data_IF_986899713915
#
_entry.id   IF_986899713915
#
_cell.length_a   1.000
_cell.length_b   1.000
_cell.length_c   1.000
_cell.angle_alpha   90.00
_cell.angle_beta   90.00
_cell.angle_gamma   90.00
#
_symmetry.space_group_name_H-M   'P 1'
#
loop_
_entity.id
_entity.type
_entity.pdbx_description
1 polymer ?
#
# COMPACT_ATOMS: atom_id res chain seq x y z
N UNK A 1 0.76 -35.25 -10.38
CA UNK A 1 1.67 -34.36 -9.30
C UNK A 1 1.29 -32.81 -9.91
N UNK A 2 0.46 -32.67 -9.01
CA UNK A 2 0.13 -31.14 -8.87
C UNK A 2 0.35 -30.07 -7.48
N UNK A 3 1.50 -29.57 -8.01
CA UNK A 3 2.33 -28.78 -7.17
C UNK A 3 2.32 -27.79 -8.05
N UNK A 4 1.78 -26.43 -7.83
CA UNK A 4 2.34 -25.27 -8.45
C UNK A 4 1.24 -23.99 -8.32
N UNK A 5 0.19 -23.90 -7.87
CA UNK A 5 -0.64 -22.76 -8.07
C UNK A 5 -0.83 -21.95 -6.72
N UNK A 6 -1.25 -22.50 -5.23
CA UNK A 6 -1.28 -22.06 -3.80
C UNK A 6 0.52 -21.30 -3.50
N UNK A 7 1.60 -21.66 -4.70
CA UNK A 7 2.79 -21.21 -3.90
C UNK A 7 3.36 -19.61 -4.13
N UNK A 8 2.41 -18.99 -5.17
CA UNK A 8 3.07 -17.59 -6.16
C UNK A 8 2.62 -16.81 -5.23
N UNK A 9 1.64 -16.12 -4.06
CA UNK A 9 2.37 -15.34 -3.15
C UNK A 9 2.86 -16.15 -1.98
N UNK A 10 3.18 -16.98 -1.62
CA UNK A 10 3.56 -17.65 -0.50
C UNK A 10 5.25 -17.01 -0.63
N UNK A 11 6.33 -17.01 -1.18
CA UNK A 11 7.50 -16.20 -0.74
C UNK A 11 7.17 -14.77 -0.63
N UNK A 12 6.12 -14.19 -1.48
CA UNK A 12 5.59 -12.57 -1.10
C UNK A 12 5.10 -12.25 0.71
N UNK A 13 4.61 -13.00 0.69
CA UNK A 13 3.86 -13.27 2.29
C UNK A 13 4.92 -13.68 3.24
N UNK A 14 5.89 -14.54 3.03
CA UNK A 14 7.10 -15.16 4.09
C UNK A 14 7.88 -13.80 3.77
N UNK A 15 8.19 -13.07 2.66
CA UNK A 15 9.30 -11.81 2.96
C UNK A 15 8.63 -10.81 3.96
N UNK A 16 7.21 -10.72 3.73
CA UNK A 16 6.29 -9.47 4.12
C UNK A 16 6.12 -9.76 5.62
N UNK A 17 5.56 -10.93 5.93
CA UNK A 17 5.30 -11.47 7.90
C UNK A 17 7.23 -11.11 8.41
N UNK A 18 8.50 -11.55 7.72
CA UNK A 18 9.84 -11.50 8.18
C UNK A 18 9.67 -10.47 8.13
N UNK A 19 9.75 -9.61 7.33
CA UNK A 19 10.44 -8.01 7.21
C UNK A 19 9.62 -7.06 8.54
N UNK A 20 7.90 -7.42 8.27
CA UNK A 20 7.33 -6.48 9.45
C UNK A 20 7.89 -7.04 10.04
N UNK A 21 7.47 -8.38 10.84
CA UNK A 21 8.23 -9.23 12.32
C UNK A 21 9.29 -8.52 12.38
N UNK A 22 10.60 -8.81 11.70
CA UNK A 22 11.45 -7.76 12.15
C UNK A 22 11.35 -6.54 12.55
N UNK A 23 10.96 -5.53 11.80
CA UNK A 23 10.76 -3.85 11.87
C UNK A 23 9.99 -4.08 13.70
N UNK A 24 8.94 -5.23 13.67
CA UNK A 24 8.28 -5.00 15.62
C UNK A 24 9.85 -5.10 16.52
N UNK A 25 10.11 -6.22 15.54
CA UNK A 25 10.87 -6.98 16.77
C UNK A 25 11.96 -5.67 17.47
N UNK A 26 12.80 -4.99 15.94
CA UNK A 26 14.01 -3.84 16.13
C UNK A 26 12.93 -2.98 17.13
N UNK A 27 12.02 -2.41 16.73
CA UNK A 27 11.53 -1.53 17.50
C UNK A 27 10.83 -1.67 18.83
N UNK A 28 10.50 -3.15 19.26
CA UNK A 28 10.45 -3.59 20.70
C UNK A 28 11.59 -3.35 21.48
N UNK A 29 12.81 -4.08 20.84
CA UNK A 29 13.96 -4.09 21.49
C UNK A 29 14.59 -3.23 21.70
N UNK A 30 14.56 -2.00 20.82
CA UNK A 30 14.92 -0.24 21.06
C UNK A 30 14.00 0.42 22.01
N UNK A 31 12.41 -0.01 22.24
CA UNK A 31 12.00 0.36 23.50
C UNK A 31 12.86 -0.03 24.81
N UNK A 32 12.70 -1.31 24.88
CA UNK A 32 13.22 -1.96 26.33
C UNK A 32 15.00 -1.41 26.13
N UNK A 33 15.82 -0.92 25.40
CA UNK A 33 17.33 -0.83 25.81
C UNK A 33 17.77 0.86 26.07
N UNK A 34 16.49 1.55 24.95
CA UNK A 34 16.81 3.19 25.41
C UNK A 34 16.52 3.61 26.00
N UNK A 35 16.87 4.52 27.25
CA UNK A 35 16.62 5.38 28.02
C UNK A 35 15.42 6.80 27.42
N UNK A 36 15.02 6.57 25.81
CA UNK A 36 13.74 7.38 25.94
C UNK A 36 12.20 6.99 26.13
N UNK A 37 11.79 8.39 26.71
CA UNK A 37 10.28 7.85 27.26
C UNK A 37 9.19 7.53 26.12
N UNK A 38 8.67 6.30 26.19
CA UNK A 38 7.65 6.22 24.87
C UNK A 38 6.41 6.45 25.29
N UNK A 39 6.03 7.46 25.93
CA UNK A 39 4.83 8.37 26.53
C UNK A 39 5.33 9.39 25.21
N UNK A 40 6.15 10.00 25.94
CA UNK A 40 6.30 11.79 25.42
C UNK A 40 7.24 11.70 24.26
N UNK A 41 8.09 10.91 24.03
CA UNK A 41 9.00 10.90 23.29
C UNK A 41 8.69 10.30 21.69
N UNK A 42 8.78 10.94 20.95
CA UNK A 42 8.55 10.39 19.70
C UNK A 42 9.27 9.16 19.03
N UNK A 43 8.77 8.38 18.08
CA UNK A 43 9.43 7.43 17.50
C UNK A 43 10.67 7.58 17.11
N UNK A 44 10.58 8.56 16.12
CA UNK A 44 11.86 9.71 15.13
C UNK A 44 12.46 10.14 16.34
N UNK A 45 12.70 10.25 17.53
CA UNK A 45 13.61 10.58 18.35
C UNK A 45 14.50 9.76 19.00
N UNK A 46 14.56 8.51 18.74
CA UNK A 46 14.88 7.01 18.92
C UNK A 46 16.11 6.95 18.04
N UNK A 47 16.37 7.60 16.89
CA UNK A 47 17.49 7.72 15.88
C UNK A 47 19.05 8.74 17.08
N UNK A 48 18.08 9.22 17.88
CA UNK A 48 19.39 10.12 19.11
C UNK A 48 18.67 8.92 20.00
N UNK A 49 19.55 8.07 20.65
CA UNK A 49 19.67 7.08 21.46
C UNK A 49 20.82 6.44 21.98
N UNK A 50 20.87 6.74 23.18
CA UNK A 50 22.39 6.11 24.30
C UNK A 50 22.37 4.47 24.08
N UNK A 51 21.10 3.97 23.62
CA UNK A 51 21.40 2.32 22.75
C UNK A 51 20.94 1.85 21.76
N UNK A 52 21.21 0.97 21.19
CA UNK A 52 20.56 0.56 19.75
C UNK A 52 20.70 1.32 18.68
N UNK A 53 22.18 1.98 18.71
CA UNK A 53 22.24 2.87 17.35
C UNK A 53 21.95 2.15 16.25
N UNK A 54 21.09 2.87 14.95
CA UNK A 54 20.43 2.30 13.79
C UNK A 54 19.42 1.36 13.77
N UNK A 55 19.02 0.98 14.96
CA UNK A 55 17.68 0.12 15.36
C UNK A 55 16.89 0.82 14.95
N UNK A 56 16.32 1.68 15.15
CA UNK A 56 15.21 2.25 14.45
C UNK A 56 15.28 2.52 12.77
N UNK A 57 16.25 2.99 11.81
CA UNK A 57 16.62 2.85 10.70
C UNK A 57 16.22 1.65 10.32
N UNK A 58 16.79 0.74 11.24
CA UNK A 58 16.75 -0.50 10.41
C UNK A 58 14.95 -1.46 10.66
N UNK A 59 14.88 -1.11 11.57
CA UNK A 59 12.98 -1.26 11.68
C UNK A 59 12.22 -0.63 10.96
N UNK A 60 12.51 0.45 10.70
CA UNK A 60 11.60 1.12 9.54
C UNK A 60 11.66 0.57 7.77
N UNK A 61 12.99 0.46 7.63
CA UNK A 61 13.40 0.23 6.45
C UNK A 61 13.07 -1.36 6.59
N UNK A 62 12.63 -2.03 7.55
CA UNK A 62 12.18 -3.82 7.43
C UNK A 62 10.99 -3.29 7.01
N UNK A 63 10.04 -2.32 7.20
CA UNK A 63 8.45 -2.40 7.66
C UNK A 63 8.64 -1.58 5.94
N UNK A 64 9.23 -0.69 5.51
CA UNK A 64 9.51 -0.57 3.91
C UNK A 64 9.20 -1.24 3.18
N UNK A 65 10.26 -2.53 2.99
CA UNK A 65 10.77 -3.80 2.41
C UNK A 65 9.41 -4.76 2.86
N UNK A 66 8.94 -4.81 4.32
CA UNK A 66 7.47 -5.51 3.68
C UNK A 66 6.72 -4.69 3.43
N UNK A 67 6.63 -3.96 3.07
CA UNK A 67 5.32 -3.19 2.65
C UNK A 67 5.45 -3.49 1.00
N UNK A 68 6.46 -3.47 0.62
CA UNK A 68 6.58 -3.37 -0.79
C UNK A 68 6.50 -5.14 -1.59
N UNK A 69 6.83 -6.26 -0.45
CA UNK A 69 6.22 -7.20 -0.25
C UNK A 69 4.67 -7.94 0.16
N UNK A 70 4.17 -7.24 0.67
CA UNK A 70 2.39 -6.85 0.58
C UNK A 70 2.26 -6.67 -1.00
N UNK A 71 3.09 -5.43 -1.49
CA UNK A 71 2.03 -5.35 -2.88
C UNK A 71 2.74 -6.32 -4.14
N UNK A 72 3.90 -6.75 -3.80
CA UNK A 72 3.84 -7.86 -4.36
C UNK A 72 2.99 -8.91 -4.43
N UNK A 73 2.69 -9.21 -3.36
CA UNK A 73 1.50 -10.19 -3.02
C UNK A 73 -0.04 -10.12 -3.06
N UNK A 74 -0.56 -8.44 -3.23
CA UNK A 74 -1.28 -8.11 -3.99
C UNK A 74 -0.76 -8.70 -5.44
N UNK A 75 -0.42 -8.29 -6.30
CA UNK A 75 -0.09 -8.57 -7.58
C UNK A 75 -0.49 -9.46 -8.01
N UNK A 76 0.74 -10.52 -7.42
CA UNK A 76 0.45 -11.66 -8.07
C UNK A 76 -0.44 -12.63 -7.41
N UNK A 77 -1.57 -12.54 -6.11
CA UNK A 77 -3.21 -12.57 -5.81
C UNK A 77 -4.32 -12.48 -6.99
N UNK A 78 -3.38 -11.45 -7.90
CA UNK A 78 -4.58 -11.11 -9.16
C UNK A 78 -5.86 -10.05 -8.57
N UNK A 79 -5.18 -9.16 -7.54
CA UNK A 79 -5.81 -8.10 -6.69
C UNK A 79 -6.11 -7.11 -7.73
N UNK A 80 -7.29 -6.45 -8.99
CA UNK A 80 -7.49 -5.43 -9.12
C UNK A 80 -6.44 -4.28 -8.78
N UNK A 81 -5.29 -4.03 -9.17
CA UNK A 81 -4.86 -2.73 -8.67
C UNK A 81 -4.77 -1.59 -9.11
N UNK A 82 -5.51 -0.36 -9.41
CA UNK A 82 -5.47 0.66 -10.00
C UNK A 82 -3.97 0.89 -9.87
N UNK A 83 -3.78 1.94 -10.80
CA UNK A 83 -2.50 2.57 -10.77
C UNK A 83 -1.81 3.88 -9.65
N UNK A 84 -2.93 4.22 -9.45
CA UNK A 84 -2.97 4.95 -8.04
C UNK A 84 -2.69 4.10 -6.89
N UNK A 85 -3.68 2.91 -6.47
CA UNK A 85 -2.87 1.78 -5.72
C UNK A 85 -1.36 1.58 -5.83
N UNK A 86 -1.45 1.38 -6.90
CA UNK A 86 0.63 1.20 -6.89
C UNK A 86 1.39 1.92 -6.66
N UNK A 87 1.09 3.64 -6.81
CA UNK A 87 1.89 4.55 -6.76
C UNK A 87 2.33 4.57 -5.43
N UNK A 88 0.66 4.56 -4.54
CA UNK A 88 0.68 4.87 -3.36
C UNK A 88 1.05 4.23 -2.70
N UNK A 89 1.31 2.69 -2.73
CA UNK A 89 1.89 1.78 -2.02
C UNK A 89 3.51 1.55 -1.73
N UNK A 90 4.29 2.34 -3.38
CA UNK A 90 5.30 2.55 -3.28
C UNK A 90 5.59 3.89 -2.48
N UNK A 91 5.33 4.79 -2.47
CA UNK A 91 5.21 6.20 -2.13
C UNK A 91 5.06 6.26 -0.59
N UNK A 92 4.32 5.18 0.09
CA UNK A 92 4.66 4.92 1.32
C UNK A 92 5.88 3.85 1.91
N UNK A 93 6.13 2.99 0.71
CA UNK A 93 7.49 2.48 0.96
C UNK A 93 8.76 3.31 0.85
N UNK A 94 8.88 4.20 -0.10
CA UNK A 94 10.19 4.90 -0.57
C UNK A 94 10.00 5.86 0.81
N UNK A 95 8.75 6.61 0.78
CA UNK A 95 8.74 8.25 2.45
C UNK A 95 9.17 7.20 3.23
N UNK A 96 8.90 5.83 3.89
CA UNK A 96 9.41 4.93 5.22
C UNK A 96 11.14 4.97 4.92
N UNK A 97 11.27 4.46 3.36
CA UNK A 97 13.00 4.66 3.39
C UNK A 97 13.65 5.79 3.63
N UNK A 98 12.95 6.95 2.54
CA UNK A 98 13.82 8.32 2.51
C UNK A 98 13.70 8.73 4.31
N UNK A 99 12.43 8.68 5.34
CA UNK A 99 12.67 8.91 6.94
C UNK A 99 13.63 8.36 7.63
N UNK A 100 13.76 6.95 6.97
CA UNK A 100 15.22 6.16 7.75
C UNK A 100 16.13 6.81 7.80
N UNK A 101 16.55 6.81 6.18
CA UNK A 101 18.20 7.42 6.00
C UNK A 101 17.80 8.50 5.89
N UNK A 102 17.03 10.11 5.97
CA UNK A 102 17.23 11.17 6.91
C UNK A 102 16.65 11.29 7.84
N UNK A 103 16.86 11.03 9.34
CA UNK A 103 16.72 11.29 10.70
C UNK A 103 16.11 12.62 10.83
N UNK A 104 14.86 12.50 11.85
CA UNK A 104 14.52 14.04 12.18
C UNK A 104 15.55 14.65 13.48
N UNK A 105 16.01 15.92 13.27
CA UNK A 105 16.63 16.95 13.48
C UNK A 105 15.63 17.26 14.94
N UNK A 106 16.91 17.12 16.19
CA UNK A 106 16.37 17.41 17.34
C UNK A 106 17.64 18.80 18.12
N UNK A 107 17.68 18.88 19.01
CA UNK A 107 18.52 20.03 19.73
C UNK A 107 19.70 19.30 20.33
N UNK A 108 19.73 17.80 20.25
CA UNK A 108 20.97 17.30 21.10
C UNK A 108 21.57 16.71 19.15
N UNK A 109 21.49 16.72 18.21
CA UNK A 109 21.97 16.26 17.10
C UNK A 109 20.99 17.20 15.75
N UNK A 110 21.14 18.56 15.77
CA UNK A 110 20.65 19.41 14.85
C UNK A 110 21.01 18.85 13.58
N UNK A 111 20.11 18.83 12.52
CA UNK A 111 20.63 18.73 11.33
C UNK A 111 19.07 18.87 10.32
N UNK A 112 18.65 20.24 10.03
CA UNK A 112 17.56 20.58 9.25
C UNK A 112 17.12 20.04 8.47
N UNK A 113 18.09 20.23 7.09
CA UNK A 113 17.40 19.36 6.21
C UNK A 113 17.51 18.16 6.15
N UNK A 114 18.29 17.49 6.73
CA UNK A 114 17.41 15.91 6.63
C UNK A 114 16.47 15.83 8.08
N UNK A 115 16.09 17.02 8.79
CA UNK A 115 14.41 17.19 9.76
C UNK A 115 13.66 17.18 8.42
N UNK A 116 13.83 18.19 7.56
CA UNK A 116 12.83 18.41 6.51
C UNK A 116 12.44 17.59 5.36
N UNK A 117 13.30 16.62 4.93
CA UNK A 117 13.13 15.34 4.33
C UNK A 117 12.68 14.31 5.00
N UNK A 118 13.09 14.00 6.25
CA UNK A 118 11.97 13.25 7.24
C UNK A 118 10.91 13.86 7.18
N UNK A 119 11.00 15.10 7.73
CA UNK A 119 9.37 15.15 8.12
C UNK A 119 8.27 14.99 6.77
N UNK A 120 8.64 15.53 5.60
CA UNK A 120 8.19 15.53 4.09
C UNK A 120 7.84 13.68 3.30
N UNK A 121 8.93 13.39 4.03
CA UNK A 121 8.73 11.80 3.86
C UNK A 121 8.33 10.64 4.67
N UNK A 122 8.11 11.35 6.33
CA UNK A 122 6.85 10.87 6.41
C UNK A 122 5.54 11.60 6.31
N UNK A 123 5.16 12.49 6.30
CA UNK A 123 4.07 12.61 5.65
C UNK A 123 3.04 12.32 4.24
N UNK A 124 3.92 11.94 3.09
CA UNK A 124 4.03 11.29 1.68
C UNK A 124 3.61 9.79 2.41
N UNK A 125 4.73 9.36 3.15
CA UNK A 125 4.22 7.75 3.84
C UNK A 125 3.15 7.91 4.27
N UNK A 126 2.61 8.74 5.77
CA UNK A 126 1.28 8.11 5.90
C UNK A 126 -0.05 8.75 5.56
N UNK A 127 0.03 9.44 4.53
CA UNK A 127 -1.25 9.82 3.70
C UNK A 127 -1.07 8.98 2.61
N UNK A 128 0.02 7.77 1.89
CA UNK A 128 -0.20 7.47 0.87
C UNK A 128 -0.87 5.98 1.25
N UNK A 129 -0.56 5.48 2.44
CA UNK A 129 -1.04 4.26 2.88
C UNK A 129 -2.53 4.24 2.73
N UNK A 130 -3.39 4.62 3.62
CA UNK A 130 -4.82 4.88 3.61
C UNK A 130 -5.65 5.21 2.34
N UNK A 131 -4.43 6.21 1.76
CA UNK A 131 -4.86 6.39 0.25
C UNK A 131 -5.16 5.34 -0.87
N UNK A 132 -4.12 4.04 -0.65
CA UNK A 132 -3.81 3.08 -1.42
C UNK A 132 -4.83 2.02 -1.06
N UNK A 133 -5.15 2.10 0.18
CA UNK A 133 -6.32 1.21 0.85
C UNK A 133 -8.28 1.88 0.43
N UNK A 134 -8.10 3.17 0.54
CA UNK A 134 -8.87 3.76 -0.03
C UNK A 134 -9.24 3.38 -1.82
N UNK A 135 -8.21 3.12 -2.21
CA UNK A 135 -8.22 3.31 -3.61
C UNK A 135 -8.49 1.86 -4.29
N UNK A 136 -8.47 0.76 -2.90
CA UNK A 136 -8.99 -0.79 -3.08
C UNK A 136 -10.65 -0.76 -3.02
N UNK A 137 -11.13 0.55 -2.26
CA UNK A 137 -12.65 -0.30 -2.21
C UNK A 137 -13.67 -0.27 -3.18
N UNK A 138 -13.59 0.16 -4.10
CA UNK A 138 -14.55 -0.12 -5.61
C UNK A 138 -13.92 -1.44 -6.10
N UNK A 139 -13.02 -1.68 -6.57
CA UNK A 139 -12.92 -2.88 -6.58
C UNK A 139 -12.95 -4.14 -5.48
N UNK A 140 -13.34 -4.09 -4.51
CA UNK A 140 -13.82 -5.29 -3.58
C UNK A 140 -15.28 -5.02 -2.93
N UNK A 141 -16.26 -4.02 -3.75
CA UNK A 141 -17.47 -3.72 -3.68
C UNK A 141 -18.53 -5.27 -2.91
N UNK A 142 -18.27 -6.33 -3.87
CA UNK A 142 -18.82 -7.30 -3.84
C UNK A 142 -18.39 -8.55 -3.15
N UNK A 143 -17.45 -8.14 -1.98
CA UNK A 143 -16.16 -8.85 -1.60
C UNK A 143 -16.63 -8.86 0.38
N UNK A 144 -16.65 -9.71 0.90
CA UNK A 144 -16.93 -9.71 2.18
C UNK A 144 -15.11 -8.82 2.95
N UNK A 145 -13.77 -9.08 2.08
CA UNK A 145 -12.85 -8.15 2.62
C UNK A 145 -13.19 -6.82 2.91
N UNK A 146 -13.82 -6.55 2.45
CA UNK A 146 -14.40 -4.73 2.15
C UNK A 146 -14.76 -4.41 3.63
N UNK A 147 -15.16 -4.55 4.32
CA UNK A 147 -15.61 -4.53 6.03
C UNK A 147 -14.19 -4.73 6.48
N UNK A 148 -13.37 -5.45 6.64
CA UNK A 148 -12.14 -5.74 7.09
C UNK A 148 -11.04 -4.21 6.76
N UNK A 149 -11.09 -3.75 5.28
CA UNK A 149 -10.51 -2.94 4.82
C UNK A 149 -11.13 -1.54 5.32
N UNK A 150 -12.33 -1.14 5.29
CA UNK A 150 -13.25 -0.35 5.81
C UNK A 150 -12.59 0.12 7.54
N UNK A 151 -13.09 -1.47 8.01
CA UNK A 151 -12.63 -0.86 9.78
C UNK A 151 -10.71 -0.31 9.87
N UNK A 152 -9.88 -1.18 9.04
CA UNK A 152 -8.55 -0.55 8.94
C UNK A 152 -8.55 0.70 8.47
N UNK A 153 -9.27 0.96 7.74
CA UNK A 153 -9.17 2.42 7.03
C UNK A 153 -9.21 3.32 8.12
N UNK A 154 -10.72 3.06 8.59
CA UNK A 154 -11.20 4.21 9.52
C UNK A 154 -10.07 4.07 10.75
N UNK A 155 -9.84 3.20 11.32
CA UNK A 155 -8.35 2.74 12.11
C UNK A 155 -7.46 3.98 11.96
N UNK A 156 -6.74 3.84 10.71
CA UNK A 156 -5.57 4.60 10.21
C UNK A 156 -5.80 6.41 10.66
N UNK A 157 -6.74 6.31 9.66
CA UNK A 157 -7.79 8.12 9.42
C UNK A 157 -7.67 8.53 10.76
N UNK A 158 -7.93 7.74 11.58
CA UNK A 158 -8.35 8.20 13.37
C UNK A 158 -7.03 8.10 13.78
N UNK A 159 -6.33 7.41 13.57
CA UNK A 159 -4.66 7.48 14.88
C UNK A 159 -3.76 8.56 13.64
N UNK A 160 -4.27 8.75 12.22
CA UNK A 160 -3.19 9.74 11.77
C UNK A 160 -3.77 11.66 11.93
N UNK A 161 -5.23 11.56 12.90
CA UNK A 161 -5.96 12.50 12.80
C UNK A 161 -5.50 12.62 14.67
N UNK A 162 -5.22 11.97 15.39
CA UNK A 162 -4.93 11.59 16.45
C UNK A 162 -3.17 12.26 16.53
N UNK A 163 -2.26 11.10 15.85
CA UNK A 163 -1.14 12.27 15.84
C UNK A 163 -0.69 13.40 15.20
N UNK A 164 -1.48 14.12 13.96
CA UNK A 164 -0.80 15.16 13.82
C UNK A 164 -1.99 16.34 14.42
N UNK A 165 -2.67 16.24 15.09
CA UNK A 165 -3.46 17.14 16.41
C UNK A 165 -2.17 17.22 17.36
N UNK A 166 -2.04 15.83 17.93
CA UNK A 166 -0.61 15.87 19.02
C UNK A 166 0.38 16.74 18.64
N UNK A 167 0.82 16.70 17.03
CA UNK A 167 2.17 17.00 16.48
C UNK A 167 1.91 18.70 16.79
N UNK A 168 0.65 19.43 16.26
CA UNK A 168 0.02 20.42 16.34
C UNK A 168 0.35 21.14 17.38
N UNK A 169 -0.08 20.81 18.42
CA UNK A 169 -0.36 20.86 19.72
C UNK A 169 1.17 21.38 20.54
N UNK A 170 2.23 19.92 20.49
CA UNK A 170 3.65 20.03 20.45
C UNK A 170 4.10 21.68 19.70
N UNK A 171 3.71 21.59 18.22
CA UNK A 171 4.12 22.60 17.62
C UNK A 171 4.21 24.36 18.45
N UNK A 172 2.51 24.25 18.80
CA UNK A 172 2.19 25.20 19.25
C UNK A 172 2.82 25.53 20.62
N UNK A 173 2.77 24.76 21.49
CA UNK A 173 3.71 24.69 22.80
C UNK A 173 5.16 24.94 22.12
N UNK A 174 5.65 24.33 21.67
CA UNK A 174 7.34 24.97 21.04
C UNK A 174 7.11 26.56 20.86
N UNK A 175 6.03 26.94 20.31
CA UNK A 175 6.35 28.26 20.00
C UNK A 175 5.69 29.56 21.17
N UNK A 176 5.24 29.01 22.52
CA UNK A 176 5.00 29.59 23.54
C UNK A 176 3.67 29.85 23.46
N UNK A 177 2.95 29.08 22.86
CA UNK A 177 1.32 29.66 22.49
C UNK A 177 0.49 28.59 23.78
N UNK A 178 0.08 29.63 24.70
CA UNK A 178 -0.91 29.01 26.09
C UNK A 178 -1.94 28.52 25.37
N UNK A 179 -2.90 27.30 25.73
CA UNK A 179 -2.46 26.96 26.32
C UNK A 179 -1.84 25.59 26.38
N UNK A 180 -1.53 25.68 24.99
CA UNK A 180 -0.90 24.47 24.37
C UNK A 180 0.05 23.29 25.24
N UNK A 181 0.98 23.91 26.52
CA UNK A 181 2.29 23.17 26.95
C UNK A 181 1.35 22.18 27.65
N UNK A 182 0.27 22.84 28.70
CA UNK A 182 -0.51 21.78 28.89
C UNK A 182 -1.57 20.69 28.14
N UNK A 183 -2.03 21.04 27.30
CA UNK A 183 -2.42 19.81 26.27
C UNK A 183 -1.84 19.34 25.69
N UNK A 184 -0.71 19.21 25.35
CA UNK A 184 0.68 18.32 25.09
C UNK A 184 0.69 17.50 25.70
N UNK A 185 1.20 17.93 27.15
CA UNK A 185 1.07 16.75 27.93
C UNK A 185 0.04 15.79 28.27
N UNK A 186 -1.10 16.17 28.22
CA UNK A 186 -2.57 15.19 28.18
C UNK A 186 -2.78 14.42 26.82
N UNK A 187 -1.96 14.97 25.97
CA UNK A 187 -2.12 14.36 24.30
C UNK A 187 -0.69 13.83 23.97
N UNK A 188 0.03 13.31 24.76
CA UNK A 188 1.33 12.84 24.50
C UNK A 188 1.56 12.65 22.82
N UNK A 189 2.60 13.29 22.20
CA UNK A 189 2.88 12.73 21.23
C UNK A 189 3.54 11.63 20.66
N UNK A 190 4.45 11.03 21.62
CA UNK A 190 5.00 9.90 21.25
C UNK A 190 3.85 8.51 21.18
N UNK A 191 2.88 8.72 21.99
CA UNK A 191 1.81 7.73 22.53
C UNK A 191 0.71 7.79 21.14
N UNK A 192 0.38 8.70 20.29
CA UNK A 192 -0.15 8.71 19.43
C UNK A 192 0.78 8.56 17.83
N UNK A 193 2.17 8.51 17.87
CA UNK A 193 3.27 8.48 16.32
C UNK A 193 2.82 7.00 16.61
N UNK A 194 3.22 6.06 17.84
CA UNK A 194 3.02 4.45 17.88
C UNK A 194 1.32 4.21 17.50
N UNK A 195 0.06 4.61 17.74
CA UNK A 195 -0.93 4.22 17.49
C UNK A 195 -1.09 4.06 16.17
N UNK A 196 -0.41 5.24 15.49
CA UNK A 196 -0.46 5.14 14.16
C UNK A 196 0.26 4.29 13.59
N UNK A 197 1.50 4.27 13.82
CA UNK A 197 2.29 3.14 13.59
C UNK A 197 1.72 1.65 13.53
N UNK A 198 0.41 1.40 14.57
CA UNK A 198 0.63 0.11 14.96
C UNK A 198 -0.92 -0.04 13.62
N UNK A 199 -1.63 1.18 13.68
CA UNK A 199 -2.88 1.40 12.66
C UNK A 199 -2.23 0.70 11.26
N UNK A 200 -1.21 1.52 10.81
CA UNK A 200 -0.46 1.44 9.62
C UNK A 200 -0.07 -0.15 9.41
N UNK A 201 0.71 -0.61 10.41
CA UNK A 201 0.74 -2.12 10.42
C UNK A 201 -0.47 -3.05 10.56
N UNK A 202 -1.41 -2.69 11.17
CA UNK A 202 -3.13 -3.62 11.24
C UNK A 202 -3.30 -3.60 9.27
N UNK A 203 -2.94 -1.97 9.16
CA UNK A 203 -3.62 -1.99 7.53
C UNK A 203 -3.02 -2.52 6.81
N UNK A 204 -1.37 -2.99 6.91
CA UNK A 204 -0.44 -3.58 6.01
C UNK A 204 -1.11 -5.33 5.46
N UNK A 205 -1.46 -5.85 7.44
CA UNK A 205 -1.67 -6.70 7.75
C UNK A 205 -2.79 -7.13 7.15
N UNK A 206 -3.88 -6.41 7.24
CA UNK A 206 -5.27 -6.65 6.04
C UNK A 206 -4.90 -6.92 4.79
N UNK A 207 -4.81 -6.18 4.31
CA UNK A 207 -4.09 -6.19 2.68
C UNK A 207 -3.67 -7.35 2.70
N UNK A 208 -2.44 -8.14 3.12
CA UNK A 208 -1.66 -8.93 2.84
C UNK A 208 -2.67 -10.31 3.32
N UNK A 209 -3.47 -10.15 4.16
CA UNK A 209 -5.02 -11.06 4.32
C UNK A 209 -5.62 -11.12 2.99
N UNK A 210 -5.88 -10.11 2.39
CA UNK A 210 -6.91 -9.68 1.40
C UNK A 210 -6.22 -10.59 0.25
N UNK A 211 -4.87 -10.72 0.32
CA UNK A 211 -4.50 -11.12 -1.37
C UNK A 211 -3.87 -12.33 -0.77
N UNK A 212 -3.92 -12.84 0.41
CA UNK A 212 -4.32 -14.97 0.69
C UNK A 212 -5.64 -15.30 0.49
N UNK A 213 -6.64 -14.44 0.75
CA UNK A 213 -7.53 -14.91 0.70
C UNK A 213 -8.22 -14.83 -1.17
N UNK A 214 -7.98 -14.09 -1.59
CA UNK A 214 -8.11 -14.04 -3.22
C UNK A 214 -7.70 -15.11 -4.02
N UNK A 215 -6.50 -14.96 -3.25
CA UNK A 215 -5.68 -16.36 -4.24
C UNK A 215 -6.55 -17.61 -3.93
N UNK A 216 -6.94 -18.28 -2.91
CA UNK A 216 -7.43 -19.49 -2.45
C UNK A 216 -8.26 -19.39 -2.79
N UNK A 217 -9.76 -18.23 -2.91
CA UNK A 217 -10.67 -18.12 -4.24
C UNK A 217 -10.37 -18.42 -5.44
N UNK A 218 -9.54 -18.32 -6.42
CA UNK A 218 -9.09 -18.55 -7.35
C UNK A 218 -8.60 -19.67 -7.66
N UNK A 219 -7.93 -20.57 -6.65
CA UNK A 219 -7.72 -22.07 -6.69
C UNK A 219 -8.87 -22.81 -6.71
N UNK A 220 -9.75 -22.67 -5.61
CA UNK A 220 -10.63 -23.34 -5.96
C UNK A 220 -11.71 -23.30 -6.87
N UNK A 221 -11.82 -22.27 -7.58
CA UNK A 221 -12.49 -21.86 -8.68
C UNK A 221 -11.64 -23.02 -10.00
N UNK A 222 -10.77 -23.21 -9.70
CA UNK A 222 -10.11 -23.84 -11.40
C UNK A 222 -9.97 -25.35 -10.65
N UNK A 223 -10.00 -25.39 -9.54
CA UNK A 223 -10.13 -27.03 -9.36
C UNK A 223 -11.63 -27.86 -9.26
N UNK A 224 -12.73 -26.63 -9.31
CA UNK A 224 -14.25 -27.42 -9.77
C UNK A 224 -13.95 -27.11 -11.20
N UNK A 225 -13.31 -26.58 -12.01
CA UNK A 225 -13.88 -26.16 -13.45
C UNK A 225 -12.96 -27.43 -13.94
N UNK A 226 -11.85 -27.95 -13.34
CA UNK A 226 -10.93 -29.00 -13.94
C UNK A 226 -11.69 -30.40 -13.52
N UNK A 227 -12.54 -30.60 -12.33
CA UNK A 227 -12.95 -31.49 -12.01
C UNK A 227 -14.38 -32.04 -12.98
N UNK A 228 -14.92 -30.64 -13.58
CA UNK A 228 -15.79 -30.88 -14.32
C UNK A 228 -16.08 -31.22 -15.85
N UNK A 229 -14.49 -30.64 -16.09
CA UNK A 229 -14.07 -31.22 -17.74
C UNK A 229 -13.80 -32.60 -17.24
N UNK A 230 -13.10 -33.08 -16.45
CA UNK A 230 -12.76 -34.36 -15.88
C UNK A 230 -13.98 -35.35 -16.12
N UNK A 231 -15.08 -35.25 -15.55
CA UNK A 231 -16.24 -35.38 -15.59
C UNK A 231 -17.38 -35.56 -16.78
N UNK A 232 -16.97 -34.73 -17.41
CA UNK A 232 -17.71 -34.36 -18.66
C UNK A 232 -17.33 -34.97 -20.02
N UNK A 233 -15.66 -36.01 -19.38
CA UNK A 233 -15.26 -36.48 -20.77
C UNK A 233 -15.62 -38.04 -20.75
N UNK A 234 -16.12 -38.57 -19.93
CA UNK A 234 -16.73 -39.95 -19.33
C UNK A 234 -18.06 -40.13 -20.10
N UNK A 235 -19.03 -39.61 -20.62
CA UNK A 235 -20.05 -39.50 -21.23
C UNK A 235 -19.81 -39.63 -22.93
N UNK A 236 -19.29 -40.70 -23.60
CA UNK A 236 -18.99 -40.87 -24.98
C UNK A 236 -20.36 -40.70 -25.68
N UNK A 237 -20.50 -39.51 -26.04
CA UNK A 237 -21.49 -39.27 -27.49
C UNK A 237 -20.56 -40.09 -28.83
N UNK A 238 -20.87 -41.17 -29.43
CA UNK A 238 -20.19 -42.08 -29.82
C UNK A 238 -22.01 -41.64 -31.07
N UNK A 239 -21.15 -40.19 -31.90
CA UNK A 239 -21.38 -39.70 -32.86
C UNK A 239 -21.21 -40.61 -34.05
N UNK A 240 -21.87 -41.21 -34.82
CA UNK A 240 -22.41 -42.25 -35.61
C UNK A 240 -21.89 -41.18 -37.23
N UNK A 241 -21.24 -41.58 -37.68
CA UNK A 241 -20.79 -41.17 -38.82
C UNK A 241 -21.67 -41.09 -40.09
N UNK A 242 -22.75 -40.36 -40.15
CA UNK A 242 -23.49 -40.35 -41.32
C UNK A 242 -22.94 -39.50 -42.53
N UNK A 243 -22.20 -40.27 -43.28
CA UNK A 243 -22.12 -39.60 -45.22
C UNK A 243 -23.29 -39.02 -45.66
N UNK A 244 -23.70 -38.16 -45.81
CA UNK A 244 -24.10 -37.78 -46.95
C UNK A 244 -23.77 -36.73 -48.20
N UNK A 245 -23.74 -37.23 -49.26
CA UNK A 245 -23.15 -37.08 -50.32
C UNK A 245 -24.23 -36.07 -51.38
N UNK A 246 -23.59 -34.43 -51.38
CA UNK A 246 -24.82 -33.74 -52.64
C UNK A 246 -24.22 -32.51 -52.75
N UNK A 247 -23.52 -32.41 -53.02
CA UNK A 247 -23.35 -31.10 -54.64
C UNK A 247 -23.93 -29.76 -54.40
N UNK A 248 -23.28 -28.56 -54.95
CA UNK A 248 -23.90 -27.65 -55.58
C UNK A 248 -24.50 -26.42 -55.20
N UNK A 249 -24.42 -25.72 -54.93
CA UNK A 249 -23.80 -24.82 -56.11
C UNK A 249 -24.10 -23.43 -55.99
N UNK A 250 -23.07 -22.20 -55.78
CA UNK A 250 -23.46 -20.60 -56.67
C UNK A 250 -23.90 -19.56 -55.73
N UNK A 251 -23.19 -18.78 -55.45
CA UNK A 251 -23.37 -17.12 -55.76
C UNK A 251 -22.69 -16.25 -54.93
N UNK A 252 -21.70 -15.53 -55.03
CA UNK A 252 -21.22 -14.28 -55.16
C UNK A 252 -21.60 -13.65 -55.71
N UNK A 253 -21.96 -11.68 -55.79
CA UNK A 253 -21.09 -10.97 -55.82
C UNK A 253 -21.50 -9.68 -54.43
N UNK A 254 -20.17 -8.77 -54.07
CA UNK A 254 -20.33 -7.30 -54.36
C UNK A 254 -20.78 -6.59 -53.24
N UNK A 255 -20.86 -5.42 -52.45
CA UNK A 255 -19.98 -4.33 -52.59
C UNK A 255 -20.14 -3.29 -51.60
N UNK A 256 -18.77 -2.57 -51.36
CA UNK A 256 -18.65 -1.49 -51.04
C UNK A 256 -19.70 -0.61 -49.65
N UNK A 257 -18.67 0.72 -49.35
CA UNK A 257 -18.79 1.96 -48.65
C UNK A 257 -18.77 1.49 -47.15
N UNK A 258 -17.70 2.89 -46.37
CA UNK A 258 -16.90 3.83 -46.66
C UNK A 258 -17.66 4.86 -45.76
N UNK A 259 -17.07 5.77 -44.50
CA UNK A 259 -16.76 6.65 -44.55
C UNK A 259 -16.29 6.34 -42.75
N UNK A 260 -14.82 7.06 -42.49
CA UNK A 260 -14.24 8.55 -42.38
C UNK A 260 -15.08 9.41 -42.05
N UNK A 261 -14.53 9.63 -40.42
CA UNK A 261 -14.81 10.85 -39.69
C UNK A 261 -13.99 11.56 -39.28
N UNK A 262 -13.68 12.83 -39.30
CA UNK A 262 -13.25 13.56 -39.17
C UNK A 262 -12.99 14.48 -37.95
N UNK A 263 -11.51 14.82 -37.40
CA UNK A 263 -12.21 16.40 -36.85
C UNK A 263 -12.14 16.10 -35.01
N UNK A 264 -10.82 16.38 -34.63
CA UNK A 264 -10.64 17.11 -33.40
C UNK A 264 -9.40 18.07 -33.78
N UNK A 265 -10.24 19.59 -33.83
CA UNK A 265 -9.42 20.45 -33.47
C UNK A 265 -7.87 20.97 -32.16
N UNK A 266 -6.83 21.20 -32.91
CA UNK A 266 -5.53 21.33 -32.39
C UNK A 266 -5.74 22.58 -31.88
N UNK A 267 -5.66 22.80 -30.74
CA UNK A 267 -5.98 24.08 -29.53
C UNK A 267 -4.18 24.81 -29.67
N UNK A 268 -3.72 25.23 -30.05
CA UNK A 268 -2.84 26.24 -29.75
C UNK A 268 -2.50 26.98 -28.85
N UNK A 269 -1.32 26.50 -27.93
CA UNK A 269 -1.10 27.22 -26.95
C UNK A 269 -0.74 28.55 -27.31
N UNK A 270 -0.91 29.82 -27.48
CA UNK A 270 0.46 30.94 -27.62
C UNK A 270 0.95 31.14 -26.05
N UNK A 271 2.69 31.38 -26.51
CA UNK A 271 3.46 31.40 -25.42
C UNK A 271 3.55 33.19 -24.89
N UNK A 272 2.94 33.02 -23.63
CA UNK A 272 3.05 34.80 -22.88
C UNK A 272 4.59 35.35 -23.27
N UNK A 273 5.10 36.06 -23.27
CA UNK A 273 6.41 37.03 -23.21
C UNK A 273 6.82 37.38 -21.78
N UNK A 274 8.40 37.19 -21.64
CA UNK A 274 8.85 37.82 -20.51
C UNK A 274 8.91 39.21 -20.28
N UNK A 275 9.31 39.36 -18.61
CA UNK A 275 8.98 40.85 -18.07
C UNK A 275 10.54 41.40 -18.27
N UNK A 276 10.52 42.49 -19.24
CA UNK A 276 11.73 43.30 -19.30
C UNK A 276 12.27 44.06 -17.77
N UNK A 277 13.28 44.36 -17.91
CA UNK A 277 14.12 44.58 -16.71
C UNK A 277 13.37 46.10 -15.74
N UNK A 278 13.56 46.24 -14.62
CA UNK A 278 14.23 47.65 -13.74
C UNK A 278 14.56 47.28 -12.48
#
# INVERSE_FOLDING_TARGET
MGTGQGTRTRPWRLVALGAIGWGLFTAVVLHIISSRDPVYDTLSSYTVTDRGEGMLAASVLSLAIGSLAVLGALHVAGVPLSRTTRILLTLWSLGLAAAAVFPASYPEAPDPVSGEIHLYACLVAFCSLPGAAISLLEPLRDRPERVALVRAIRLTAGAFALFATSFVFVRLSEAGVEPFRAVSDAFPIGVMQRVLLLADVVLLCTLLGIATRLESAFDGRRELGRVAVETGHAAGVQEHHVLVRGEAAVVRPLDQRGGHLAGVDRIEHDTLPAPEEA
#
